data_IF_095492107358
#
_entry.id   IF_095492107358
#
_cell.length_a   1.000
_cell.length_b   1.000
_cell.length_c   1.000
_cell.angle_alpha   90.00
_cell.angle_beta   90.00
_cell.angle_gamma   90.00
#
_symmetry.space_group_name_H-M   'P 1'
#
loop_
_entity.id
_entity.type
_entity.pdbx_description
1 polymer ?
#
# COMPACT_ATOMS: atom_id res chain seq x y z
N UNK A 1 -44.17 24.92 15.70
CA UNK A 1 -43.11 23.72 15.94
C UNK A 1 -43.22 23.08 14.06
N UNK A 2 -42.85 23.25 13.29
CA UNK A 2 -42.78 22.26 11.96
C UNK A 2 -42.31 21.37 12.35
N UNK A 3 -43.35 20.12 12.21
CA UNK A 3 -42.87 19.01 12.54
C UNK A 3 -41.63 18.54 11.41
N UNK A 4 -40.70 18.14 11.39
CA UNK A 4 -39.48 17.60 10.55
C UNK A 4 -40.03 16.82 9.98
N UNK A 5 -40.18 16.64 8.74
CA UNK A 5 -40.16 15.90 7.53
C UNK A 5 -39.36 14.10 8.06
N UNK A 6 -40.37 12.99 8.35
CA UNK A 6 -39.88 11.45 8.67
C UNK A 6 -38.50 11.13 8.25
N UNK A 7 -38.81 11.82 6.81
CA UNK A 7 -37.49 11.27 5.90
C UNK A 7 -36.31 12.03 5.65
N UNK A 8 -36.02 12.98 6.67
CA UNK A 8 -35.09 13.32 7.15
C UNK A 8 -34.52 13.64 7.83
N UNK A 9 -35.17 13.18 9.23
CA UNK A 9 -34.95 12.34 10.12
C UNK A 9 -34.46 11.52 9.98
N UNK A 10 -34.88 10.28 9.01
CA UNK A 10 -34.23 8.98 9.07
C UNK A 10 -32.85 9.06 8.50
N UNK A 11 -32.65 10.21 7.54
CA UNK A 11 -31.66 10.35 6.93
C UNK A 11 -30.53 10.55 7.44
N UNK A 12 -30.76 11.69 8.37
CA UNK A 12 -29.79 12.23 9.17
C UNK A 12 -29.29 11.27 10.39
N UNK A 13 -29.81 10.00 10.76
CA UNK A 13 -30.14 9.58 11.56
C UNK A 13 -29.11 7.87 11.30
N UNK A 14 -29.30 7.57 9.95
CA UNK A 14 -28.86 6.82 9.35
C UNK A 14 -27.06 7.46 9.10
N UNK A 15 -26.90 9.08 8.56
CA UNK A 15 -26.04 9.38 8.61
C UNK A 15 -24.88 9.75 9.40
N UNK A 16 -26.11 10.17 10.59
CA UNK A 16 -24.61 10.19 12.04
C UNK A 16 -24.25 9.14 12.43
N UNK A 17 -25.09 7.42 12.15
CA UNK A 17 -25.02 6.09 12.73
C UNK A 17 -23.27 5.61 11.56
N UNK A 18 -23.36 6.29 10.36
CA UNK A 18 -22.62 5.39 9.56
C UNK A 18 -21.54 6.28 9.81
N UNK A 19 -20.78 7.98 10.44
CA UNK A 19 -19.90 8.88 10.11
C UNK A 19 -19.16 8.31 11.82
N UNK A 20 -20.41 7.62 12.50
CA UNK A 20 -19.71 7.28 14.47
C UNK A 20 -19.23 6.07 14.22
N UNK A 21 -19.93 4.81 13.39
CA UNK A 21 -19.20 3.83 13.26
C UNK A 21 -18.17 3.92 12.49
N UNK A 22 -17.66 4.84 11.36
CA UNK A 22 -16.58 4.82 10.56
C UNK A 22 -15.53 5.56 11.68
N UNK A 23 -16.17 6.34 11.91
CA UNK A 23 -15.02 7.04 13.46
C UNK A 23 -14.32 6.76 13.86
N UNK A 24 -15.43 5.48 14.60
CA UNK A 24 -15.04 4.83 16.03
C UNK A 24 -13.87 3.70 15.25
N UNK A 25 -14.45 3.04 14.14
CA UNK A 25 -13.38 1.45 13.44
C UNK A 25 -12.18 2.36 13.27
N UNK A 26 -11.94 4.00 13.00
CA UNK A 26 -10.65 4.53 12.71
C UNK A 26 -9.67 4.53 13.80
N UNK A 27 -10.51 5.20 15.12
CA UNK A 27 -10.02 5.14 16.33
C UNK A 27 -9.98 4.08 16.89
N UNK A 28 -10.21 3.06 16.76
CA UNK A 28 -10.12 2.25 17.44
C UNK A 28 -9.06 1.31 16.96
N UNK A 29 -8.70 1.56 15.62
CA UNK A 29 -7.11 0.93 14.85
C UNK A 29 -6.71 1.21 14.77
N UNK A 30 -6.36 2.85 14.58
CA UNK A 30 -4.97 3.49 14.80
C UNK A 30 -4.88 4.41 16.20
N UNK A 31 -5.48 4.79 17.05
CA UNK A 31 -5.14 5.84 18.06
C UNK A 31 -4.34 4.58 19.29
N UNK A 32 -4.64 3.89 19.20
CA UNK A 32 -3.12 3.26 20.01
C UNK A 32 -2.11 2.96 19.38
N UNK A 33 -1.88 2.99 18.43
CA UNK A 33 -0.40 3.37 17.34
C UNK A 33 -0.07 4.17 16.64
N UNK A 34 -0.40 5.53 17.46
CA UNK A 34 -0.19 6.92 16.81
C UNK A 34 1.36 6.94 16.94
N UNK A 35 2.24 6.49 18.26
CA UNK A 35 3.64 6.99 17.99
C UNK A 35 4.17 5.95 16.64
N UNK A 36 3.64 4.54 16.03
CA UNK A 36 4.25 3.40 15.07
C UNK A 36 3.74 4.22 13.75
N UNK A 37 2.72 4.76 13.78
CA UNK A 37 2.27 5.61 12.42
C UNK A 37 3.35 6.60 12.38
N UNK A 38 3.99 7.15 13.50
CA UNK A 38 4.74 8.58 13.48
C UNK A 38 6.10 7.97 13.14
N UNK A 39 6.60 6.87 13.37
CA UNK A 39 8.00 6.35 13.19
C UNK A 39 8.15 6.13 11.67
N UNK A 40 6.40 5.00 11.23
CA UNK A 40 6.38 4.78 9.34
C UNK A 40 6.88 5.78 8.90
N UNK A 41 5.66 6.97 9.31
CA UNK A 41 5.88 8.35 7.75
C UNK A 41 7.48 8.51 7.86
N UNK A 42 8.38 8.15 8.46
CA UNK A 42 9.99 8.97 8.01
C UNK A 42 10.22 7.98 7.10
N UNK A 43 9.72 6.57 6.91
CA UNK A 43 10.04 5.35 6.08
C UNK A 43 9.09 5.76 4.60
N UNK A 44 8.25 6.78 4.45
CA UNK A 44 7.61 7.07 2.98
C UNK A 44 8.91 8.05 2.44
N UNK A 45 9.36 7.32 1.04
CA UNK A 45 10.37 7.81 0.23
C UNK A 45 9.80 9.14 -0.50
N UNK A 46 8.62 9.48 0.01
CA UNK A 46 8.19 10.94 -0.46
C UNK A 46 8.92 12.16 0.56
N UNK A 47 8.89 11.53 1.74
CA UNK A 47 9.64 12.38 2.63
C UNK A 47 11.17 12.56 3.02
N UNK A 48 11.94 11.55 1.60
CA UNK A 48 13.47 11.79 1.81
C UNK A 48 14.01 12.79 2.09
N UNK A 49 13.44 14.02 0.82
CA UNK A 49 14.16 15.12 0.83
C UNK A 49 13.87 15.97 2.10
N UNK A 50 12.86 15.98 3.06
CA UNK A 50 12.66 16.63 4.32
C UNK A 50 14.08 15.90 5.11
N UNK A 51 14.10 14.43 5.44
CA UNK A 51 15.02 13.84 5.76
C UNK A 51 16.37 14.32 5.84
N UNK A 52 16.72 14.30 4.14
CA UNK A 52 18.09 14.92 3.89
C UNK A 52 18.46 16.50 4.45
N UNK A 53 17.07 17.48 4.31
CA UNK A 53 17.29 18.45 4.21
C UNK A 53 17.25 18.83 6.15
N UNK A 54 16.29 18.48 7.07
CA UNK A 54 16.35 17.97 8.42
C UNK A 54 17.01 17.31 9.01
N UNK A 55 16.99 16.01 8.72
CA UNK A 55 17.64 14.97 9.98
C UNK A 55 16.38 14.51 10.31
N UNK A 56 17.00 13.02 10.92
CA UNK A 56 15.67 12.45 11.53
C UNK A 56 16.06 12.72 13.31
N UNK A 57 14.52 12.96 13.68
CA UNK A 57 14.48 13.12 15.52
C UNK A 57 15.18 12.58 16.01
N UNK A 58 15.46 12.41 17.43
CA UNK A 58 16.23 11.78 18.02
C UNK A 58 15.61 10.70 18.41
N UNK A 59 14.04 11.02 18.91
CA UNK A 59 12.94 9.64 19.34
C UNK A 59 12.31 9.09 18.50
N UNK A 60 12.96 9.44 16.96
CA UNK A 60 11.34 8.45 15.82
C UNK A 60 12.31 7.29 16.17
N UNK A 61 11.56 6.60 15.35
CA UNK A 61 11.96 5.06 14.57
C UNK A 61 12.08 4.02 16.27
N UNK A 62 11.47 4.70 17.15
CA UNK A 62 11.89 4.08 18.51
C UNK A 62 10.50 2.99 18.64
N UNK A 63 9.85 2.86 18.26
CA UNK A 63 8.66 1.65 18.45
C UNK A 63 8.63 0.99 16.86
N UNK A 64 8.75 1.27 15.99
CA UNK A 64 9.22 0.68 14.94
C UNK A 64 10.59 -0.42 15.51
N UNK A 65 11.60 0.32 15.61
CA UNK A 65 12.52 -0.84 15.91
C UNK A 65 12.36 -1.64 16.85
N UNK A 66 11.97 -1.36 17.94
CA UNK A 66 11.40 -2.35 19.05
C UNK A 66 10.66 -3.31 18.51
N UNK A 67 9.82 -3.36 17.76
CA UNK A 67 8.61 -4.18 17.00
C UNK A 67 9.23 -5.00 16.22
N UNK A 68 9.99 -4.22 15.52
CA UNK A 68 11.21 -5.34 14.52
C UNK A 68 12.51 -6.41 15.27
N UNK A 69 12.82 -5.66 16.39
CA UNK A 69 13.76 -6.03 17.05
C UNK A 69 15.50 -5.46 15.90
N UNK A 70 15.56 -4.66 15.60
CA UNK A 70 16.64 -3.96 15.08
C UNK A 70 17.10 -2.52 16.29
N UNK A 71 18.24 -2.14 16.05
CA UNK A 71 18.83 -1.24 16.36
C UNK A 71 18.07 -0.21 16.18
N UNK A 72 17.45 0.61 17.25
CA UNK A 72 17.42 2.48 16.56
C UNK A 72 18.20 3.23 15.66
N UNK A 73 19.73 3.00 16.88
CA UNK A 73 20.95 4.16 15.50
C UNK A 73 20.88 3.15 14.62
N UNK A 74 21.63 2.21 14.28
CA UNK A 74 21.70 1.64 12.85
C UNK A 74 20.45 1.61 12.33
N UNK A 75 19.15 1.71 12.68
CA UNK A 75 17.76 1.92 11.88
C UNK A 75 17.85 3.62 11.41
N UNK A 76 18.24 4.05 12.33
CA UNK A 76 18.76 5.75 11.43
C UNK A 76 19.33 6.23 10.49
N UNK A 77 20.79 5.52 10.43
CA UNK A 77 21.86 5.72 9.74
C UNK A 77 21.38 5.07 8.35
N UNK A 78 21.31 4.14 8.46
CA UNK A 78 21.00 3.37 7.27
C UNK A 78 19.71 4.13 6.50
N UNK A 79 18.66 4.21 7.29
CA UNK A 79 17.73 5.25 6.87
C UNK A 79 18.21 6.91 6.20
N UNK A 80 18.99 7.41 6.79
CA UNK A 80 19.63 8.54 6.48
C UNK A 80 20.76 8.08 5.26
N UNK A 81 21.02 7.01 5.07
CA UNK A 81 22.11 6.81 3.82
C UNK A 81 21.16 6.41 2.56
N UNK A 82 20.16 5.77 3.02
CA UNK A 82 19.05 5.40 1.67
C UNK A 82 18.61 6.66 1.28
N UNK A 83 18.24 7.55 2.20
CA UNK A 83 17.73 8.98 1.64
C UNK A 83 18.81 10.15 1.17
N UNK A 84 19.72 10.07 1.43
CA UNK A 84 20.72 10.47 0.28
C UNK A 84 21.10 10.29 -0.83
N UNK A 85 20.99 8.84 -1.04
CA UNK A 85 21.13 7.72 -1.99
C UNK A 85 20.22 7.63 -3.07
N UNK A 86 18.77 8.02 -2.47
CA UNK A 86 17.68 7.65 -3.19
C UNK A 86 17.21 8.00 -4.35
N UNK A 87 17.87 9.09 -5.05
CA UNK A 87 17.57 9.21 -6.16
C UNK A 87 18.28 8.87 -7.26
N UNK A 88 19.93 8.21 -6.45
CA UNK A 88 20.28 7.03 -7.80
C UNK A 88 20.30 5.90 -7.78
N UNK A 89 20.23 5.09 -6.56
CA UNK A 89 19.67 3.74 -6.42
C UNK A 89 18.42 3.77 -7.04
N UNK A 90 17.36 4.84 -7.38
CA UNK A 90 16.27 4.59 -7.79
C UNK A 90 16.28 4.76 -9.48
N UNK A 91 17.40 5.30 -10.21
CA UNK A 91 17.06 5.14 -11.22
C UNK A 91 18.36 4.01 -11.74
N UNK A 92 19.22 3.25 -10.81
CA UNK A 92 19.89 1.80 -11.36
C UNK A 92 19.09 0.73 -11.48
N UNK A 93 18.03 1.06 -11.02
CA UNK A 93 16.71 0.31 -11.33
C UNK A 93 16.49 -0.05 -12.64
N UNK A 94 16.73 -1.29 -13.68
CA UNK A 94 16.14 -1.35 -14.91
C UNK A 94 14.60 -1.49 -15.10
N UNK A 95 14.29 -0.80 -16.23
CA UNK A 95 13.09 -1.24 -16.31
C UNK A 95 12.52 -2.38 -16.84
N UNK A 96 11.63 -3.50 -16.50
CA UNK A 96 11.79 -4.84 -16.70
C UNK A 96 10.16 -4.63 -18.03
N UNK A 97 10.65 -3.55 -18.78
CA UNK A 97 10.21 -3.42 -20.27
C UNK A 97 10.74 -3.50 -21.33
N UNK A 98 12.25 -3.38 -21.24
CA UNK A 98 13.12 -3.98 -22.67
C UNK A 98 13.77 -5.30 -22.89
N UNK A 99 12.53 -5.53 -23.48
CA UNK A 99 12.87 -7.01 -23.41
C UNK A 99 11.53 -8.50 -24.08
N UNK A 100 10.70 -7.78 -25.40
CA UNK A 100 10.11 -8.44 -26.62
C UNK A 100 10.04 -7.96 -27.53
N UNK A 101 11.47 -7.57 -28.36
CA UNK A 101 11.44 -7.96 -29.71
C UNK A 101 11.09 -9.20 -30.44
N UNK A 102 9.78 -8.70 -31.32
CA UNK A 102 9.01 -9.23 -32.43
C UNK A 102 10.31 -9.99 -33.10
N UNK A 103 9.74 -11.12 -33.68
CA UNK A 103 9.91 -12.13 -34.42
C UNK A 103 10.75 -13.33 -34.10
N UNK A 104 9.93 -14.66 -33.61
CA UNK A 104 10.00 -15.85 -34.84
C UNK A 104 8.82 -16.26 -34.72
N UNK A 105 8.26 -16.39 -35.78
CA UNK A 105 6.81 -17.59 -36.05
C UNK A 105 7.53 -18.52 -36.06
N UNK A 106 6.42 -19.81 -35.92
CA UNK A 106 6.51 -21.20 -36.63
C UNK A 106 4.73 -21.70 -36.06
N UNK A 107 4.24 -21.77 -37.17
CA UNK A 107 2.74 -22.79 -37.17
C UNK A 107 2.75 -24.11 -36.71
N UNK A 108 1.68 -24.57 -36.24
CA UNK A 108 1.06 -25.75 -36.66
C UNK A 108 -0.79 -25.92 -36.17
N UNK A 109 -1.69 -24.93 -36.33
CA UNK A 109 -2.47 -25.96 -37.31
C UNK A 109 -3.06 -27.07 -35.79
N UNK A 110 -4.81 -27.09 -35.46
CA UNK A 110 -5.62 -26.90 -36.12
C UNK A 110 -7.07 -27.37 -35.41
N UNK A 111 -8.16 -26.82 -35.90
CA UNK A 111 -9.70 -27.48 -36.06
C UNK A 111 -10.28 -26.18 -34.89
N UNK A 112 -11.65 -25.51 -35.07
CA UNK A 112 -12.97 -25.54 -35.95
C UNK A 112 -13.73 -26.00 -34.67
N UNK A 113 -14.94 -25.70 -33.68
CA UNK A 113 -15.64 -24.49 -34.28
C UNK A 113 -16.65 -23.89 -33.20
N UNK A 114 -17.30 -22.63 -33.97
CA UNK A 114 -17.88 -21.75 -33.24
C UNK A 114 -19.37 -21.82 -32.28
N UNK A 115 -19.72 -21.14 -31.57
CA UNK A 115 -20.92 -21.28 -31.21
C UNK A 115 -21.53 -22.02 -29.86
N UNK A 116 -22.31 -21.65 -28.59
CA UNK A 116 -22.90 -20.42 -28.65
C UNK A 116 -23.54 -20.44 -27.00
N UNK A 117 -23.67 -19.05 -26.53
CA UNK A 117 -24.73 -18.85 -25.31
C UNK A 117 -24.45 -19.40 -23.96
N UNK A 118 -25.43 -18.38 -23.53
CA UNK A 118 -25.32 -18.24 -21.79
C UNK A 118 -25.89 -19.22 -20.82
N UNK A 119 -24.80 -18.72 -19.57
CA UNK A 119 -26.45 -19.50 -18.64
C UNK A 119 -25.41 -19.55 -17.08
N UNK A 120 -26.44 -18.83 -16.29
CA UNK A 120 -25.62 -18.81 -14.77
C UNK A 120 -25.75 -19.87 -14.28
N UNK A 121 -24.88 -20.70 -12.86
CA UNK A 121 -25.51 -20.93 -11.80
C UNK A 121 -24.39 -20.44 -10.47
N UNK A 122 -24.68 -20.39 -9.57
CA UNK A 122 -24.23 -20.57 -8.32
C UNK A 122 -24.00 -22.28 -7.85
N UNK A 123 -22.82 -22.65 -6.90
CA UNK A 123 -22.67 -23.57 -6.12
C UNK A 123 -21.49 -23.15 -5.82
N UNK A 124 -21.45 -23.20 -4.32
CA UNK A 124 -20.38 -23.44 -3.52
C UNK A 124 -20.05 -24.69 -2.95
N UNK A 125 -18.77 -24.79 -2.32
CA UNK A 125 -18.30 -25.96 -1.59
C UNK A 125 -17.22 -26.77 -2.89
N UNK A 126 -15.91 -26.60 -1.88
CA UNK A 126 -14.59 -27.38 -2.52
C UNK A 126 -13.31 -26.39 -1.76
N UNK A 127 -12.97 -26.56 -0.72
CA UNK A 127 -12.10 -25.84 0.17
C UNK A 127 -10.96 -26.99 -0.41
N UNK A 128 -9.82 -26.28 -1.03
CA UNK A 128 -8.42 -26.78 -1.74
C UNK A 128 -7.30 -26.03 -0.98
N UNK A 129 -6.83 -25.71 0.27
CA UNK A 129 -6.11 -25.22 0.34
C UNK A 129 -4.65 -24.62 -0.31
N UNK A 130 -4.65 -23.81 -1.69
CA UNK A 130 -3.10 -23.67 -2.03
C UNK A 130 -2.86 -22.27 -1.75
N UNK A 131 -1.76 -21.77 -1.23
CA UNK A 131 -1.29 -20.73 -0.80
C UNK A 131 -1.74 -19.11 -1.59
N UNK A 132 -2.19 -18.22 -0.77
CA UNK A 132 -2.66 -16.86 -1.51
C UNK A 132 -0.91 -16.92 -1.70
N UNK A 133 -0.45 -16.96 -3.53
CA UNK A 133 -0.01 -15.86 -4.38
C UNK A 133 -0.76 -14.82 -4.14
N UNK A 134 -0.12 -13.78 -3.52
CA UNK A 134 -0.90 -11.86 -3.44
C UNK A 134 -1.06 -11.62 -4.97
N UNK A 135 -1.09 -12.13 -6.17
CA UNK A 135 -1.43 -11.97 -7.55
C UNK A 135 -2.26 -10.19 -7.42
N UNK A 136 -1.58 -9.39 -7.07
CA UNK A 136 -2.41 -7.79 -7.29
C UNK A 136 -2.76 -7.75 -8.44
N UNK A 137 -3.58 -8.03 -9.11
CA UNK A 137 -4.32 -7.46 -10.64
C UNK A 137 -5.01 -6.23 -10.37
N UNK A 138 -4.62 -5.31 -9.40
CA UNK A 138 -4.58 -3.76 -10.16
C UNK A 138 -3.56 -2.96 -9.88
N UNK A 139 -2.62 -3.58 -11.43
CA UNK A 139 -1.67 -2.46 -11.87
C UNK A 139 -2.71 -1.63 -13.12
N UNK A 140 -3.26 -0.29 -11.83
CA UNK A 140 -3.07 1.21 -12.76
C UNK A 140 -2.48 1.81 -13.30
N UNK A 141 -1.92 1.71 -14.17
CA UNK A 141 -0.60 2.64 -14.69
C UNK A 141 0.92 1.84 -15.09
N UNK A 142 1.21 0.92 -15.99
CA UNK A 142 2.64 0.61 -16.28
C UNK A 142 3.29 2.41 -16.19
N UNK A 143 3.51 2.58 -15.43
CA UNK A 143 4.04 3.78 -15.27
C UNK A 143 5.08 3.87 -14.08
N UNK A 144 6.33 4.30 -14.20
CA UNK A 144 8.07 3.44 -13.19
C UNK A 144 7.32 4.47 -12.22
N UNK A 145 6.63 3.90 -10.90
CA UNK A 145 6.45 4.45 -9.85
C UNK A 145 7.32 4.25 -8.90
N UNK A 146 8.26 5.20 -8.93
CA UNK A 146 9.92 4.76 -8.01
C UNK A 146 9.72 5.90 -6.33
N UNK A 147 8.11 6.23 -6.38
CA UNK A 147 8.08 7.14 -4.57
C UNK A 147 6.72 5.91 -3.49
N UNK A 148 6.99 5.23 -3.99
CA UNK A 148 6.02 4.34 -3.10
C UNK A 148 7.23 3.34 -2.09
N UNK A 149 6.64 2.93 -0.84
CA UNK A 149 6.78 2.13 -0.04
C UNK A 149 7.35 0.94 -0.74
N UNK A 150 6.55 -0.02 -1.79
CA UNK A 150 6.91 -1.21 -2.43
C UNK A 150 7.74 -1.18 -2.94
N UNK A 151 8.08 0.33 -3.91
CA UNK A 151 9.29 0.14 -5.14
C UNK A 151 10.85 0.67 -4.04
N UNK A 152 10.48 1.10 -2.46
CA UNK A 152 10.93 1.51 -1.73
C UNK A 152 12.10 0.23 -1.24
N UNK A 153 10.90 -0.84 -1.16
CA UNK A 153 11.30 -1.91 -0.75
C UNK A 153 12.04 -2.95 -1.74
N UNK A 154 11.75 -2.80 -3.07
CA UNK A 154 12.05 -3.38 -3.96
C UNK A 154 13.68 -3.02 -4.24
N UNK A 155 13.93 -1.57 -4.30
CA UNK A 155 15.11 -0.84 -4.37
C UNK A 155 16.02 -1.33 -2.93
N UNK A 156 15.92 -1.59 -1.65
CA UNK A 156 16.07 -2.37 -0.81
C UNK A 156 16.63 -3.76 -1.00
N UNK A 157 15.83 -4.50 -1.53
CA UNK A 157 15.70 -5.80 -1.68
C UNK A 157 17.01 -6.21 -2.67
N UNK A 158 17.42 -5.27 -3.85
CA UNK A 158 18.46 -5.49 -4.33
C UNK A 158 19.55 -4.86 -3.94
N UNK A 159 20.11 -3.86 -2.79
CA UNK A 159 21.05 -3.36 -2.01
C UNK A 159 20.99 -3.94 -1.38
N UNK A 160 20.57 -4.40 -0.29
CA UNK A 160 20.66 -5.48 0.71
C UNK A 160 21.44 -6.87 0.39
N UNK A 161 20.74 -7.19 -1.16
CA UNK A 161 21.62 -8.50 -1.90
C UNK A 161 24.01 -7.91 -1.93
N UNK A 162 23.74 -6.59 -2.09
CA UNK A 162 24.72 -6.72 -2.73
C UNK A 162 25.63 -6.04 -1.21
N UNK A 163 25.03 -5.52 -0.36
CA UNK A 163 25.37 -4.99 0.93
C UNK A 163 25.03 -5.07 2.08
N UNK A 164 25.62 -5.51 3.16
CA UNK A 164 24.86 -5.66 4.18
C UNK A 164 24.33 -4.36 5.01
N UNK A 165 25.01 -3.62 4.98
CA UNK A 165 24.56 -2.05 5.39
C UNK A 165 23.20 -1.68 5.34
N UNK A 166 22.31 -1.98 4.95
CA UNK A 166 20.72 -1.75 4.72
C UNK A 166 19.92 -3.19 5.12
N UNK A 167 20.52 -3.88 6.07
CA UNK A 167 19.92 -4.89 6.40
C UNK A 167 18.78 -4.79 7.37
N UNK A 168 19.02 -3.89 8.37
CA UNK A 168 17.78 -3.81 9.51
C UNK A 168 16.64 -2.88 8.84
N UNK A 169 16.96 -2.02 7.83
CA UNK A 169 16.23 -0.62 6.90
C UNK A 169 15.20 -2.04 6.57
N UNK A 170 15.33 -2.86 5.19
CA UNK A 170 14.69 -4.51 4.96
C UNK A 170 14.54 -4.80 5.79
N UNK A 171 14.17 -5.47 6.75
CA UNK A 171 13.34 -6.37 8.04
C UNK A 171 12.43 -5.11 8.26
N UNK A 172 12.76 -3.84 8.44
CA UNK A 172 11.87 -2.56 8.87
C UNK A 172 10.93 -2.64 7.68
N UNK A 173 10.80 -2.75 6.57
CA UNK A 173 10.04 -2.04 5.09
C UNK A 173 9.34 -3.65 5.28
N UNK A 174 10.10 -5.03 5.57
CA UNK A 174 9.10 -6.22 5.13
C UNK A 174 8.06 -5.87 6.15
N UNK A 175 8.22 -5.62 7.55
CA UNK A 175 7.25 -5.22 8.58
C UNK A 175 6.40 -4.36 8.53
N UNK A 176 7.06 -3.10 7.52
CA UNK A 176 5.84 -2.15 7.13
C UNK A 176 4.95 -2.49 6.10
N UNK A 177 5.44 -3.68 4.87
CA UNK A 177 4.19 -3.75 4.18
C UNK A 177 3.20 -4.56 4.57
N UNK A 178 3.32 -5.62 6.10
CA UNK A 178 2.45 -6.30 6.69
C UNK A 178 1.42 -5.41 7.28
N UNK A 179 1.86 -4.15 7.37
CA UNK A 179 0.88 -3.11 8.20
C UNK A 179 -0.41 -3.27 7.41
N UNK A 180 -1.90 -3.01 8.27
CA UNK A 180 -3.05 -2.48 7.13
C UNK A 180 -2.88 -1.52 6.67
N UNK A 181 -2.64 -0.05 7.61
CA UNK A 181 -3.03 1.11 7.04
C UNK A 181 -1.45 1.60 5.82
N UNK A 182 -0.53 0.67 5.69
CA UNK A 182 0.02 0.95 4.23
C UNK A 182 0.00 -0.22 3.13
N UNK A 183 -1.21 -0.89 3.27
CA UNK A 183 -1.83 -1.67 2.17
C UNK A 183 -2.97 -0.88 1.45
N UNK A 184 -2.62 -1.18 0.30
CA UNK A 184 -3.38 -0.50 -0.95
C UNK A 184 -5.24 -0.32 -0.92
N UNK A 185 -5.67 -1.76 0.00
CA UNK A 185 -7.03 -1.95 0.63
C UNK A 185 -7.58 -0.87 1.27
N UNK A 186 -6.29 -0.51 2.18
CA UNK A 186 -6.82 1.11 2.95
C UNK A 186 -6.70 2.35 1.92
N UNK A 187 -6.20 2.51 1.04
CA UNK A 187 -6.42 3.76 0.10
C UNK A 187 -7.57 3.47 -0.95
N UNK A 188 -8.14 1.96 -0.64
CA UNK A 188 -9.49 2.08 -1.67
C UNK A 188 -11.03 2.44 -0.77
N UNK A 189 -10.74 1.48 0.46
CA UNK A 189 -11.31 2.22 1.35
C UNK A 189 -11.36 3.84 1.36
N UNK A 190 -10.58 4.55 1.78
CA UNK A 190 -10.72 5.78 2.25
C UNK A 190 -11.25 6.81 1.06
N UNK A 191 -10.83 5.87 -0.16
CA UNK A 191 -11.17 6.82 -1.63
C UNK A 191 -12.66 6.39 -1.73
N UNK A 192 -13.10 5.54 -1.54
CA UNK A 192 -14.87 4.77 -1.01
C UNK A 192 -15.34 6.37 -0.05
N UNK A 193 -14.81 6.28 0.83
CA UNK A 193 -15.21 7.03 1.90
C UNK A 193 -14.89 8.70 1.57
N UNK A 194 -14.17 9.22 1.38
CA UNK A 194 -14.06 10.66 0.26
C UNK A 194 -15.03 10.76 -0.81
N UNK A 195 -15.26 9.46 -1.41
CA UNK A 195 -16.56 9.75 -2.17
C UNK A 195 -18.03 9.81 -1.66
N UNK A 196 -18.68 9.39 -0.70
CA UNK A 196 -19.63 8.95 -0.17
C UNK A 196 -19.34 10.48 0.60
N UNK A 197 -18.13 11.32 1.42
CA UNK A 197 -18.55 12.60 1.92
C UNK A 197 -18.05 13.41 0.84
N UNK A 198 -17.99 13.55 -0.35
CA UNK A 198 -18.06 14.58 -1.56
C UNK A 198 -19.52 14.12 -1.85
N UNK A 199 -19.83 13.30 -2.03
CA UNK A 199 -21.79 12.96 -2.45
C UNK A 199 -22.49 13.31 -1.24
N UNK A 200 -22.65 13.92 0.30
CA UNK A 200 -22.92 14.15 1.16
C UNK A 200 -22.73 15.90 1.15
N UNK A 201 -22.08 16.26 0.48
CA UNK A 201 -21.55 18.13 0.44
C UNK A 201 -22.09 18.09 -0.68
N UNK A 202 -22.53 17.80 -1.32
CA UNK A 202 -23.32 18.11 -3.01
C UNK A 202 -24.67 18.01 -3.04
N UNK A 203 -25.34 17.19 -1.68
CA UNK A 203 -26.47 17.41 -1.84
C UNK A 203 -27.14 18.10 -0.73
#
# INVERSE_FOLDING_TARGET
>A
MLAEDPIVRFRANVFRRVVDQITTSIDQCFSQNGQLIKDTAYLDPRRFDEIVLSGVSENSLTKVAKITGVDPLSLKEELCCLARNFTVLSRSLPDESEGASDDVATMTSTNEEESSEEESSDNEDGCVSKNPVLRNRNAARKGNCKKCLACCHKILFKCSIITSALTNLFVVYEYLLTLSFTQVNCERAFSKLKQIKTRLKSS
#
